data_IF_921332473408
#
_entry.id   IF_921332473408
#
_cell.length_a   1.000
_cell.length_b   1.000
_cell.length_c   1.000
_cell.angle_alpha   90.00
_cell.angle_beta   90.00
_cell.angle_gamma   90.00
#
_symmetry.space_group_name_H-M   'P 1'
#
loop_
_entity.id
_entity.type
_entity.pdbx_description
1 polymer ?
#
# COMPACT_ATOMS: atom_id res chain seq x y z
N UNK A 1 2.91 -0.38 10.91
CA UNK A 1 3.11 -2.07 10.57
C UNK A 1 1.45 -2.59 10.67
N UNK A 2 1.21 -3.15 11.84
CA UNK A 2 0.28 -4.00 11.98
C UNK A 2 -1.21 -2.81 11.47
N UNK A 3 -1.36 -1.88 12.45
CA UNK A 3 -1.90 -0.94 11.87
C UNK A 3 -2.68 -0.25 10.56
N UNK A 4 -1.62 -0.13 9.94
CA UNK A 4 -1.45 0.35 8.27
C UNK A 4 -1.87 -1.01 7.68
N UNK A 5 -1.63 -2.52 8.23
CA UNK A 5 -2.01 -3.47 7.40
C UNK A 5 -3.50 -3.47 7.59
N UNK A 6 -4.09 -3.20 8.31
CA UNK A 6 -5.40 -3.46 8.94
C UNK A 6 -6.10 -2.04 7.86
N UNK A 7 -5.79 -0.82 8.07
CA UNK A 7 -6.11 0.47 7.09
C UNK A 7 -6.09 0.28 5.50
N UNK A 8 -5.39 -0.65 4.98
CA UNK A 8 -5.34 -0.99 3.95
C UNK A 8 -6.31 -2.30 3.75
N UNK A 9 -6.72 -2.87 4.47
CA UNK A 9 -7.88 -4.13 4.54
C UNK A 9 -6.99 -5.12 3.62
N UNK A 10 -5.74 -5.30 3.84
CA UNK A 10 -4.53 -6.61 3.23
C UNK A 10 -4.98 -7.90 4.57
N UNK A 11 -5.03 -8.97 3.79
CA UNK A 11 -4.92 -9.88 4.84
C UNK A 11 -3.95 -9.92 5.99
N UNK A 12 -4.06 -10.38 7.26
CA UNK A 12 -5.50 -11.16 7.83
C UNK A 12 -6.74 -9.89 8.36
N UNK A 13 -6.47 -8.74 7.64
CA UNK A 13 -7.86 -8.03 7.83
C UNK A 13 -8.56 -7.34 6.82
N UNK A 14 -8.68 -8.34 5.65
CA UNK A 14 -9.39 -8.31 4.87
C UNK A 14 -10.72 -8.92 4.68
N UNK A 15 -11.76 -7.92 5.92
CA UNK A 15 -13.07 -8.26 6.18
C UNK A 15 -13.98 -7.58 5.18
N UNK A 16 -13.40 -6.61 4.28
CA UNK A 16 -14.48 -6.07 3.35
C UNK A 16 -14.04 -7.12 2.33
N UNK A 17 -13.32 -7.96 1.15
CA UNK A 17 -13.29 -8.57 0.18
C UNK A 17 -13.34 -9.92 0.27
N UNK A 18 -12.77 -10.26 1.12
CA UNK A 18 -13.33 -11.39 1.95
C UNK A 18 -13.86 -12.57 1.39
N UNK A 19 -13.05 -12.76 0.37
CA UNK A 19 -13.79 -13.76 -1.28
C UNK A 19 -13.61 -15.23 -0.92
N UNK A 20 -13.39 -15.89 0.54
CA UNK A 20 -13.70 -16.61 1.09
C UNK A 20 -14.86 -17.16 1.92
N UNK A 21 -15.44 -15.90 2.36
CA UNK A 21 -16.26 -15.71 3.32
C UNK A 21 -17.57 -15.02 3.08
N UNK A 22 -17.43 -13.86 2.31
CA UNK A 22 -18.58 -13.25 1.67
C UNK A 22 -18.28 -12.78 0.32
N UNK A 23 -19.40 -13.62 -0.77
CA UNK A 23 -18.45 -13.75 -2.10
C UNK A 23 -18.57 -11.43 -2.80
N UNK A 24 -17.52 -11.66 -2.67
CA UNK A 24 -16.49 -9.88 -3.19
C UNK A 24 -17.51 -9.06 -2.90
N UNK A 25 -17.71 -9.03 -1.30
CA UNK A 25 -18.78 -7.96 -0.57
C UNK A 25 -19.49 -6.65 -1.97
N UNK A 26 -19.17 -5.48 -1.58
CA UNK A 26 -19.13 -4.11 -1.97
C UNK A 26 -19.24 -4.31 -3.82
N UNK A 27 -17.87 -4.92 -4.42
CA UNK A 27 -17.79 -5.11 -5.67
C UNK A 27 -18.53 -6.08 -6.55
N UNK A 28 -18.99 -6.54 -6.09
CA UNK A 28 -20.44 -7.71 -7.33
C UNK A 28 -21.25 -6.67 -7.64
N UNK A 29 -21.35 -5.50 -7.42
CA UNK A 29 -22.59 -4.27 -8.19
C UNK A 29 -22.09 -3.37 -9.16
N UNK A 30 -21.13 -3.56 -9.38
CA UNK A 30 -19.95 -2.02 -10.18
C UNK A 30 -19.67 -3.11 -11.24
N UNK A 31 -19.99 -2.32 -12.53
CA UNK A 31 -19.48 -2.75 -13.87
C UNK A 31 -17.93 -2.95 -13.66
N UNK A 32 -17.25 -3.31 -14.92
CA UNK A 32 -15.91 -3.21 -15.02
C UNK A 32 -15.11 -2.53 -15.29
N UNK A 33 -15.27 -0.83 -15.20
CA UNK A 33 -15.13 0.85 -15.18
C UNK A 33 -15.04 1.06 -13.15
N UNK A 34 -15.89 1.36 -12.61
CA UNK A 34 -15.93 1.77 -11.47
C UNK A 34 -14.99 0.39 -10.70
N UNK A 35 -15.32 -0.96 -10.69
CA UNK A 35 -14.65 -1.63 -10.39
C UNK A 35 -12.92 -1.57 -10.53
N UNK A 36 -12.52 -0.92 -11.60
CA UNK A 36 -10.75 -0.82 -11.89
C UNK A 36 -10.80 0.18 -10.63
N UNK A 37 -11.62 1.33 -10.48
CA UNK A 37 -11.44 2.22 -9.87
C UNK A 37 -10.98 1.89 -8.27
N UNK A 38 -11.54 0.87 -7.90
CA UNK A 38 -11.32 0.15 -6.63
C UNK A 38 -10.28 -0.33 -6.45
N UNK A 39 -9.66 -1.13 -7.10
CA UNK A 39 -8.72 -2.19 -7.43
C UNK A 39 -7.90 -0.85 -7.48
N UNK A 40 -7.32 -0.29 -8.12
CA UNK A 40 -6.03 1.25 -8.23
C UNK A 40 -6.60 2.08 -7.11
N UNK A 41 -7.50 2.31 -6.73
CA UNK A 41 -7.44 3.26 -5.50
C UNK A 41 -6.53 2.23 -4.11
N UNK A 42 -7.44 1.01 -4.10
CA UNK A 42 -6.75 0.15 -3.10
C UNK A 42 -5.11 -0.03 -3.03
N UNK A 43 -4.84 -0.17 -4.25
CA UNK A 43 -3.21 -0.51 -4.57
C UNK A 43 -2.34 1.09 -4.22
N UNK A 44 -3.04 2.12 -4.88
CA UNK A 44 -2.54 3.54 -4.35
C UNK A 44 -2.79 3.46 -2.83
N UNK A 45 -3.85 3.34 -1.88
CA UNK A 45 -3.47 3.56 -0.51
C UNK A 45 -2.15 2.56 0.04
N UNK A 46 -2.19 1.02 -0.54
CA UNK A 46 -0.74 0.32 0.00
C UNK A 46 0.47 1.34 -0.38
N UNK A 47 0.61 1.50 -1.08
CA UNK A 47 1.98 2.38 -2.07
C UNK A 47 1.81 3.85 -0.97
N UNK A 48 1.02 4.26 -0.81
CA UNK A 48 0.78 5.78 0.04
C UNK A 48 1.41 5.59 0.97
N UNK A 49 0.72 4.21 2.26
CA UNK A 49 0.86 4.02 3.79
C UNK A 49 2.24 3.40 3.82
N UNK A 50 2.91 2.71 2.78
CA UNK A 50 4.04 1.87 2.56
C UNK A 50 5.46 3.18 2.43
N UNK A 51 5.23 4.37 1.81
CA UNK A 51 5.98 5.44 1.45
C UNK A 51 5.72 6.56 2.89
N UNK A 52 4.47 6.11 3.61
CA UNK A 52 4.29 7.28 4.58
C UNK A 52 4.96 6.82 5.71
N UNK A 53 5.03 5.67 6.06
CA UNK A 53 5.63 4.39 6.78
C UNK A 53 7.42 4.73 6.64
N UNK A 54 7.86 4.70 6.05
CA UNK A 54 9.40 4.70 5.10
C UNK A 54 9.85 6.28 5.51
N UNK A 55 8.92 7.27 5.49
CA UNK A 55 9.15 8.43 5.51
C UNK A 55 9.32 8.73 7.26
N UNK A 56 8.17 8.08 8.22
CA UNK A 56 8.24 8.35 9.82
C UNK A 56 9.33 7.71 10.60
N UNK A 57 9.59 6.43 10.26
CA UNK A 57 10.49 5.35 10.82
C UNK A 57 11.81 5.00 10.34
N UNK A 58 11.91 4.90 9.03
CA UNK A 58 13.19 4.68 7.91
C UNK A 58 13.41 5.21 7.18
N UNK A 59 13.66 6.71 7.80
CA UNK A 59 14.37 8.04 6.57
C UNK A 59 15.57 7.58 5.93
N UNK A 60 15.95 8.20 4.81
CA UNK A 60 17.06 7.89 3.89
C UNK A 60 18.32 8.97 4.54
N UNK A 61 19.33 8.91 3.88
CA UNK A 61 20.30 10.02 4.69
C UNK A 61 20.17 10.97 3.13
N UNK A 62 19.71 11.85 3.35
CA UNK A 62 19.56 13.35 2.49
C UNK A 62 21.38 14.08 2.35
N UNK A 63 22.02 13.71 1.47
CA UNK A 63 22.80 14.80 1.02
C UNK A 63 22.39 15.82 -0.28
N UNK A 64 22.17 17.18 -0.11
CA UNK A 64 22.03 18.33 -0.40
C UNK A 64 22.68 18.63 -2.21
N UNK A 65 23.95 17.76 -1.95
CA UNK A 65 24.77 17.73 -2.75
C UNK A 65 24.43 16.76 -4.46
N UNK A 66 23.65 15.81 -3.78
CA UNK A 66 23.67 14.62 -4.51
C UNK A 66 22.01 14.13 -3.88
N UNK A 67 20.97 14.81 -4.65
CA UNK A 67 19.52 14.24 -3.71
C UNK A 67 18.84 13.58 -4.91
N UNK A 68 19.82 12.58 -6.16
CA UNK A 68 19.32 11.58 -6.39
C UNK A 68 19.26 10.42 -5.16
N UNK A 69 20.41 10.13 -4.71
CA UNK A 69 20.83 9.58 -3.53
C UNK A 69 19.93 8.90 -2.14
N UNK A 70 19.11 9.84 -2.29
CA UNK A 70 17.97 10.35 -1.69
C UNK A 70 16.74 9.63 -2.02
N UNK A 71 16.41 9.83 -3.06
CA UNK A 71 15.50 9.10 -3.74
C UNK A 71 15.31 7.79 -4.24
N UNK A 72 16.58 7.16 -4.17
CA UNK A 72 17.24 5.56 -4.72
C UNK A 72 17.28 4.62 -3.38
N UNK A 73 17.15 5.71 -2.13
CA UNK A 73 17.64 4.81 -0.75
C UNK A 73 16.22 4.82 -0.16
N UNK A 74 14.85 5.87 -0.47
CA UNK A 74 14.01 6.12 0.35
C UNK A 74 13.56 4.77 -1.06
N UNK A 75 13.05 4.91 -2.25
CA UNK A 75 12.78 4.12 -3.09
C UNK A 75 12.55 2.04 -3.03
N UNK A 76 14.07 2.10 -2.55
CA UNK A 76 14.41 0.63 -2.33
C UNK A 76 13.76 0.13 -1.20
N UNK A 77 13.62 1.12 0.14
CA UNK A 77 13.45 0.78 1.48
C UNK A 77 11.95 1.01 0.95
N UNK A 78 11.01 1.27 0.55
CA UNK A 78 9.57 1.80 0.32
C UNK A 78 9.45 0.35 -0.24
N UNK A 79 10.08 0.05 -1.51
CA UNK A 79 9.41 -1.42 -1.84
C UNK A 79 9.75 -2.75 -0.80
N UNK A 80 10.80 -2.65 -0.44
CA UNK A 80 11.25 -3.94 0.75
C UNK A 80 10.03 -3.83 1.65
N UNK A 81 9.64 -2.37 2.14
CA UNK A 81 8.36 -2.88 2.64
C UNK A 81 7.24 -3.01 1.85
N UNK A 82 6.98 -2.93 1.21
CA UNK A 82 5.94 -3.45 0.09
C UNK A 82 5.69 -4.73 -0.05
N UNK A 83 6.94 -5.37 -0.38
CA UNK A 83 6.94 -6.78 -0.43
C UNK A 83 6.76 -7.55 1.07
N UNK A 84 6.79 -6.80 2.40
CA UNK A 84 6.19 -7.25 3.39
C UNK A 84 4.84 -7.43 3.79
N UNK A 85 4.08 -6.58 2.88
CA UNK A 85 2.65 -6.57 3.10
C UNK A 85 2.10 -7.49 1.71
N UNK A 86 2.81 -8.07 0.93
CA UNK A 86 2.36 -8.96 0.33
C UNK A 86 2.32 -10.27 0.39
#
# INVERSE_FOLDING_TARGET
FISTRAETNQAPFDLTEGESELVSGFNVEYAAGPFTLFFIAEYANIIIMNIFTTILFLGAFHNPCIPELYTINFTIKSLLLAISFL
#
